data_IF_296370102526
#
_entry.id   IF_296370102526
#
_cell.length_a   1.000
_cell.length_b   1.000
_cell.length_c   1.000
_cell.angle_alpha   90.00
_cell.angle_beta   90.00
_cell.angle_gamma   90.00
#
_symmetry.space_group_name_H-M   'P 1'
#
loop_
_entity.id
_entity.type
_entity.pdbx_description
1 polymer ?
#
# COMPACT_ATOMS: atom_id res chain seq x y z
N UNK A 1 -16.07 -14.05 -20.09
CA UNK A 1 -15.50 -15.21 -18.37
C UNK A 1 -15.64 -13.38 -18.04
N UNK A 2 -16.19 -13.19 -16.75
CA UNK A 2 -16.01 -11.71 -16.42
C UNK A 2 -14.33 -12.23 -15.64
N UNK A 3 -13.21 -11.09 -15.94
CA UNK A 3 -12.17 -11.09 -15.11
C UNK A 3 -11.98 -11.05 -13.81
N UNK A 4 -11.83 -12.01 -13.07
CA UNK A 4 -11.76 -11.88 -11.26
C UNK A 4 -10.83 -10.79 -11.03
N UNK A 5 -11.44 -9.93 -9.91
CA UNK A 5 -10.80 -8.43 -9.71
C UNK A 5 -9.67 -8.79 -8.74
N UNK A 6 -9.05 -10.66 -8.72
CA UNK A 6 -8.21 -10.75 -8.25
C UNK A 6 -7.82 -11.94 -8.71
N UNK A 7 -6.43 -12.73 -8.99
CA UNK A 7 -6.14 -13.67 -9.38
C UNK A 7 -5.69 -14.85 -8.32
N UNK A 8 -4.89 -14.44 -7.43
CA UNK A 8 -4.59 -15.11 -6.03
C UNK A 8 -4.72 -14.50 -4.96
N UNK A 9 -5.42 -13.84 -4.56
CA UNK A 9 -5.82 -13.46 -3.50
C UNK A 9 -7.70 -13.78 -3.19
N UNK A 10 -8.02 -15.19 -2.76
CA UNK A 10 -8.87 -15.39 -2.47
C UNK A 10 -10.23 -14.33 -1.36
N UNK A 11 -11.18 -14.77 -1.38
CA UNK A 11 -11.63 -14.14 -0.43
C UNK A 11 -11.92 -14.18 1.08
N UNK A 12 -11.28 -15.42 1.57
CA UNK A 12 -11.12 -15.20 3.38
C UNK A 12 -9.33 -14.18 3.37
N UNK A 13 -8.46 -14.53 2.54
CA UNK A 13 -7.02 -13.79 2.50
C UNK A 13 -7.79 -12.20 2.24
N UNK A 14 -8.42 -11.92 1.49
CA UNK A 14 -8.91 -10.15 1.71
C UNK A 14 -9.88 -10.21 2.87
N UNK A 15 -10.61 -11.11 3.44
CA UNK A 15 -11.52 -10.50 4.39
C UNK A 15 -10.63 -10.71 6.01
N UNK A 16 -9.53 -11.29 5.68
CA UNK A 16 -8.46 -11.19 6.76
C UNK A 16 -7.38 -10.27 7.08
N UNK A 17 -6.90 -9.58 5.40
CA UNK A 17 -6.15 -8.77 5.65
C UNK A 17 -7.30 -7.41 6.25
N UNK A 18 -8.26 -7.32 5.30
CA UNK A 18 -9.86 -6.05 6.50
C UNK A 18 -9.28 -6.54 7.94
N UNK A 19 -9.71 -7.32 8.35
CA UNK A 19 -9.79 -7.54 9.93
C UNK A 19 -8.52 -6.95 10.50
N UNK A 20 -7.42 -7.55 10.06
CA UNK A 20 -5.64 -6.83 9.71
C UNK A 20 -5.72 -5.49 9.82
N UNK A 21 -6.25 -4.96 8.97
CA UNK A 21 -6.52 -3.23 8.88
C UNK A 21 -7.37 -2.35 10.08
N UNK A 22 -8.52 -3.20 10.19
CA UNK A 22 -9.44 -2.69 11.39
C UNK A 22 -8.54 -2.52 12.82
N UNK A 23 -7.77 -3.77 13.08
CA UNK A 23 -6.75 -3.73 14.20
C UNK A 23 -5.93 -2.99 14.40
N UNK A 24 -5.20 -2.61 12.85
CA UNK A 24 -3.85 -1.56 13.09
C UNK A 24 -4.81 -0.33 13.61
N UNK A 25 -6.04 0.51 12.80
CA UNK A 25 -6.46 1.32 13.18
C UNK A 25 -6.70 1.64 14.79
N UNK A 26 -7.19 0.20 15.41
CA UNK A 26 -7.31 0.19 16.77
C UNK A 26 -6.17 0.78 17.72
N UNK A 27 -5.09 -0.28 17.16
CA UNK A 27 -3.72 -0.18 17.93
C UNK A 27 -2.44 0.95 17.44
N UNK A 28 -2.63 1.44 16.64
CA UNK A 28 -2.04 2.24 15.87
C UNK A 28 -0.84 2.30 15.99
N UNK A 29 -0.21 1.05 14.93
CA UNK A 29 1.09 0.67 15.17
C UNK A 29 1.43 0.07 13.62
N UNK A 30 2.53 0.63 13.01
CA UNK A 30 2.64 0.30 11.56
C UNK A 30 3.52 -1.02 11.08
N UNK A 31 4.61 -1.33 12.23
CA UNK A 31 5.43 -2.31 11.98
C UNK A 31 4.58 -3.56 12.40
N UNK A 32 3.50 -2.99 13.18
CA UNK A 32 2.30 -4.64 13.41
C UNK A 32 1.72 -4.72 12.48
N UNK A 33 1.26 -3.85 11.71
CA UNK A 33 0.47 -4.26 9.99
C UNK A 33 1.49 -5.03 9.52
N UNK A 34 2.83 -5.08 8.81
CA UNK A 34 3.74 -5.32 8.09
C UNK A 34 3.74 -6.90 8.21
N UNK A 35 4.38 -7.23 9.88
CA UNK A 35 4.86 -8.38 10.22
C UNK A 35 3.54 -9.33 10.19
N UNK A 36 2.32 -8.47 10.73
CA UNK A 36 1.26 -9.41 10.36
C UNK A 36 0.61 -9.70 9.11
N UNK A 37 0.91 -9.01 7.92
CA UNK A 37 0.65 -9.40 6.77
C UNK A 37 1.45 -10.26 6.26
N UNK A 38 2.83 -10.25 6.69
CA UNK A 38 3.81 -11.64 6.55
C UNK A 38 3.31 -12.96 6.96
N UNK A 39 2.72 -12.86 8.27
CA UNK A 39 2.28 -14.00 8.67
C UNK A 39 0.72 -14.51 8.19
N UNK A 40 0.39 -13.76 7.58
CA UNK A 40 -0.90 -14.30 6.72
C UNK A 40 -0.62 -14.61 5.52
N UNK A 41 -0.08 -14.06 4.75
CA UNK A 41 0.35 -14.12 3.30
C UNK A 41 2.12 -14.60 3.34
N UNK A 42 2.79 -15.39 4.07
CA UNK A 42 3.54 -16.47 3.75
C UNK A 42 4.39 -16.08 2.59
N UNK A 43 5.85 -15.89 2.70
CA UNK A 43 6.39 -15.69 1.02
C UNK A 43 7.09 -17.43 0.88
N UNK A 44 6.58 -18.21 0.54
CA UNK A 44 7.31 -19.85 0.64
C UNK A 44 7.98 -20.06 -0.53
N UNK A 45 9.20 -20.43 -0.41
CA UNK A 45 10.58 -20.50 -0.99
C UNK A 45 10.45 -21.91 -1.67
N UNK A 46 9.70 -22.63 -1.94
CA UNK A 46 9.12 -24.00 -2.97
C UNK A 46 7.90 -23.47 -3.46
N UNK A 47 7.08 -22.04 -3.37
CA UNK A 47 5.62 -21.92 -4.11
C UNK A 47 5.56 -21.09 -4.93
N UNK A 48 6.12 -20.56 -5.90
CA UNK A 48 6.51 -19.31 -6.52
C UNK A 48 4.85 -18.67 -6.69
N UNK A 49 3.94 -19.24 -6.45
CA UNK A 49 2.52 -18.42 -6.57
C UNK A 49 2.38 -17.81 -5.26
N UNK A 50 3.34 -18.29 -3.92
CA UNK A 50 3.14 -17.42 -2.64
C UNK A 50 3.38 -15.90 -2.57
N UNK A 51 4.46 -15.70 -3.92
CA UNK A 51 5.37 -14.53 -3.96
C UNK A 51 4.19 -13.25 -4.77
N UNK A 52 3.06 -14.22 -5.35
CA UNK A 52 2.57 -13.31 -6.60
C UNK A 52 1.04 -13.24 -5.44
N UNK A 53 0.53 -14.19 -4.49
CA UNK A 53 -0.45 -14.07 -3.52
C UNK A 53 0.02 -12.76 -2.68
N UNK A 54 1.04 -12.83 -2.24
CA UNK A 54 1.80 -11.76 -1.31
C UNK A 54 1.79 -10.49 -2.13
N UNK A 55 1.92 -10.34 -3.05
CA UNK A 55 2.55 -9.23 -3.40
C UNK A 55 0.41 -8.71 -3.88
N UNK A 56 0.00 -9.40 -4.42
CA UNK A 56 -1.24 -9.39 -4.80
C UNK A 56 -2.40 -8.56 -3.19
N UNK A 57 -2.19 -9.05 -2.48
CA UNK A 57 -1.79 -8.88 -0.96
C UNK A 57 -1.40 -7.36 -0.02
N UNK A 58 -0.46 -6.89 -0.67
CA UNK A 58 -0.02 -5.73 -0.38
C UNK A 58 -0.71 -4.47 -1.30
N UNK A 59 -0.60 -4.89 -2.39
CA UNK A 59 -1.95 -4.35 -3.53
C UNK A 59 -3.00 -3.84 -2.89
N UNK A 60 -3.36 -4.93 -2.28
CA UNK A 60 -5.10 -4.92 -1.69
C UNK A 60 -4.61 -4.18 -0.32
N UNK A 61 -3.96 -4.09 0.86
CA UNK A 61 -3.44 -3.59 1.43
C UNK A 61 -3.28 -2.11 1.12
N UNK A 62 -2.78 -1.66 0.57
CA UNK A 62 -2.46 -0.29 -0.16
C UNK A 62 -3.35 0.40 -0.45
N UNK A 63 -4.10 0.04 -1.47
CA UNK A 63 -5.42 0.58 -1.61
C UNK A 63 -6.64 1.05 -0.78
N UNK A 64 -6.52 -0.01 0.08
CA UNK A 64 -7.57 0.01 1.38
C UNK A 64 -7.01 1.55 2.19
N UNK A 65 -5.58 1.47 2.43
CA UNK A 65 -4.69 2.12 2.92
C UNK A 65 -4.65 3.55 2.90
N UNK A 66 -5.10 3.96 1.03
CA UNK A 66 -4.84 5.10 0.58
C UNK A 66 -6.17 5.61 0.63
N UNK A 67 -7.08 4.88 0.76
CA UNK A 67 -8.58 5.33 0.56
C UNK A 67 -8.99 6.13 2.33
N UNK A 68 -8.11 5.55 3.14
CA UNK A 68 -8.27 5.88 4.46
C UNK A 68 -7.23 6.89 4.43
N UNK A 69 -6.31 6.90 4.28
CA UNK A 69 -5.76 8.18 4.38
C UNK A 69 -6.06 9.46 3.80
N UNK A 70 -6.92 9.29 2.52
CA UNK A 70 -7.72 10.05 1.73
C UNK A 70 -8.76 10.86 3.01
N UNK A 71 -9.33 10.10 3.45
CA UNK A 71 -10.67 9.95 4.73
C UNK A 71 -9.97 10.95 5.98
N UNK A 72 -8.84 10.58 6.39
CA UNK A 72 -8.12 10.84 7.40
C UNK A 72 -7.29 12.30 6.92
N UNK A 73 -7.08 12.59 5.84
CA UNK A 73 -6.81 13.93 5.30
C UNK A 73 -7.72 15.04 4.69
N UNK A 74 -9.11 14.74 4.54
CA UNK A 74 -10.09 15.53 4.68
C UNK A 74 -10.56 15.93 5.91
N UNK A 75 -10.58 14.69 7.00
CA UNK A 75 -10.78 14.91 8.25
C UNK A 75 -9.71 16.00 8.84
N UNK A 76 -8.15 16.03 8.60
CA UNK A 76 -7.37 17.10 9.37
C UNK A 76 -7.38 18.67 8.89
N UNK A 77 -7.19 18.51 6.89
CA UNK A 77 -7.45 19.57 6.45
C UNK A 77 -8.47 20.34 5.57
N UNK A 78 -9.89 19.20 5.74
CA UNK A 78 -10.85 19.72 5.09
C UNK A 78 -11.40 19.24 3.64
N UNK A 79 -12.31 19.02 3.15
CA UNK A 79 -13.10 18.34 2.36
C UNK A 79 -12.25 18.33 1.39
N UNK A 80 -11.96 19.43 0.59
CA UNK A 80 -11.20 19.91 -0.94
C UNK A 80 -9.87 18.87 -0.44
N UNK A 81 -9.05 18.12 0.61
CA UNK A 81 -7.92 17.33 0.67
C UNK A 81 -8.03 16.18 -0.45
N UNK A 82 -7.00 15.99 -1.30
CA UNK A 82 -7.13 15.26 -2.85
C UNK A 82 -6.04 14.81 -2.71
N UNK A 83 -5.51 13.65 -3.90
CA UNK A 83 -4.72 13.00 -3.83
C UNK A 83 -3.34 13.54 -4.24
N UNK A 84 -3.46 14.72 -4.60
CA UNK A 84 -2.06 15.16 -5.25
C UNK A 84 -1.92 15.90 -3.94
N UNK A 85 -3.04 16.70 -3.12
CA UNK A 85 -2.79 17.25 -1.64
C UNK A 85 -1.97 15.96 -0.68
N UNK A 86 -2.09 14.62 -0.98
CA UNK A 86 -1.89 13.76 -0.15
C UNK A 86 -0.08 13.11 -0.48
N UNK A 87 -0.17 13.18 -1.66
CA UNK A 87 1.35 12.91 -2.46
C UNK A 87 2.08 14.06 -1.97
N UNK A 88 1.81 15.03 -2.13
CA UNK A 88 2.53 16.02 -1.86
C UNK A 88 2.83 16.31 -0.25
N UNK A 89 2.07 15.90 0.47
CA UNK A 89 2.24 16.11 2.21
C UNK A 89 2.99 15.15 2.31
N UNK A 90 2.86 13.87 1.91
CA UNK A 90 3.78 12.24 2.21
C UNK A 90 4.83 12.60 1.42
N UNK A 91 5.18 14.13 0.49
CA UNK A 91 6.95 13.61 -0.16
C UNK A 91 6.50 12.33 -0.89
N UNK A 92 5.11 12.14 -1.17
CA UNK A 92 5.80 9.82 -2.38
C UNK A 92 5.45 10.74 -3.57
N UNK A 93 5.61 9.87 -4.54
CA UNK A 93 5.99 9.78 -5.85
C UNK A 93 4.86 8.76 -5.84
N UNK A 94 3.66 9.35 -7.37
CA UNK A 94 2.89 8.47 -7.56
C UNK A 94 3.65 7.18 -8.45
N UNK A 95 2.87 6.10 -8.24
CA UNK A 95 3.10 4.66 -8.70
C UNK A 95 3.96 4.93 -10.26
N UNK A 96 2.89 5.75 -11.10
CA UNK A 96 3.52 6.17 -12.04
C UNK A 96 5.25 6.98 -12.52
N UNK A 97 5.64 6.99 -11.39
CA UNK A 97 7.13 7.65 -11.78
C UNK A 97 8.26 6.97 -10.67
N UNK A 98 7.63 5.76 -10.04
CA UNK A 98 8.45 4.62 -10.01
C UNK A 98 9.32 3.73 -10.56
N UNK A 99 10.85 3.85 -10.72
CA UNK A 99 11.68 2.93 -11.53
C UNK A 99 12.79 2.66 -10.90
N UNK A 100 12.97 1.28 -10.80
CA UNK A 100 13.94 0.97 -9.75
C UNK A 100 15.21 0.78 -11.07
N UNK A 101 16.29 1.73 -10.09
CA UNK A 101 17.83 1.37 -10.71
C UNK A 101 18.43 0.27 -9.97
N UNK A 102 18.14 -0.82 -10.50
CA UNK A 102 18.98 -2.46 -10.14
C UNK A 102 19.83 -2.34 -11.77
N UNK A 103 20.86 -2.72 -11.47
CA UNK A 103 21.98 -2.88 -12.60
C UNK A 103 21.61 -3.86 -13.43
N UNK A 104 21.85 -3.61 -14.83
CA UNK A 104 21.86 -4.62 -15.77
C UNK A 104 20.12 -4.94 -16.48
N UNK A 105 19.40 -4.91 -15.78
CA UNK A 105 17.64 -4.76 -17.08
C UNK A 105 17.23 -3.68 -16.87
N UNK A 106 16.90 -3.30 -18.22
CA UNK A 106 16.03 -2.22 -18.20
C UNK A 106 14.65 -2.29 -17.41
N UNK A 107 14.70 -0.72 -16.99
CA UNK A 107 13.20 -0.82 -16.23
C UNK A 107 12.26 -1.51 -16.67
N UNK A 108 11.77 -2.40 -16.58
CA UNK A 108 9.89 -2.81 -16.77
C UNK A 108 9.18 -2.11 -16.42
N UNK A 109 8.42 -1.58 -17.34
CA UNK A 109 7.31 -0.76 -17.38
C UNK A 109 6.47 -0.03 -16.02
N UNK A 110 6.69 1.22 -15.75
CA UNK A 110 5.75 1.94 -14.84
C UNK A 110 4.71 0.96 -13.82
N UNK A 111 4.86 0.95 -12.89
CA UNK A 111 3.95 -0.25 -11.91
C UNK A 111 1.97 0.81 -12.20
N UNK A 112 1.19 0.85 -12.91
CA UNK A 112 0.02 1.70 -12.94
C UNK A 112 -1.01 0.50 -12.01
N UNK A 113 -0.63 -0.83 -12.23
CA UNK A 113 -2.13 -1.30 -11.87
C UNK A 113 -1.59 -2.92 -11.27
N UNK A 114 -2.27 -3.47 -10.42
CA UNK A 114 -2.28 -4.94 -10.44
C UNK A 114 -1.76 -5.77 -11.12
N UNK A 115 -1.73 -5.88 -12.77
CA UNK A 115 -1.64 -6.87 -13.97
C UNK A 115 0.38 -5.99 -13.50
N UNK A 116 0.64 -5.30 -13.97
CA UNK A 116 2.06 -4.88 -13.51
C UNK A 116 2.71 -5.26 -12.51
N UNK A 117 2.14 -5.20 -10.99
CA UNK A 117 2.59 -5.41 -9.97
C UNK A 117 2.67 -7.32 -9.59
N UNK A 118 2.02 -8.17 -10.64
CA UNK A 118 2.03 -8.93 -10.63
C UNK A 118 3.16 -9.67 -11.55
N UNK A 119 3.49 -8.91 -12.84
CA UNK A 119 4.35 -9.00 -13.72
C UNK A 119 5.98 -8.72 -13.13
N UNK A 120 5.78 -7.92 -12.50
CA UNK A 120 7.21 -7.56 -11.52
C UNK A 120 6.91 -7.90 -10.07
N UNK A 121 6.95 -8.43 -9.48
CA UNK A 121 6.48 -8.43 -8.12
C UNK A 121 7.93 -8.30 -7.17
N UNK A 122 9.12 -8.46 -7.74
CA UNK A 122 10.23 -7.97 -6.92
C UNK A 122 9.73 -6.15 -6.94
N UNK A 123 10.08 -5.78 -8.03
CA UNK A 123 9.54 -4.71 -7.95
C UNK A 123 8.49 -3.78 -6.97
N UNK A 124 7.33 -4.39 -7.21
CA UNK A 124 6.13 -3.91 -6.57
C UNK A 124 6.41 -3.82 -5.13
N UNK A 125 7.04 -5.21 -4.60
CA UNK A 125 6.91 -5.43 -3.52
C UNK A 125 7.62 -4.60 -2.87
N UNK A 126 9.07 -3.54 -3.33
CA UNK A 126 9.55 -2.62 -2.68
C UNK A 126 8.75 -1.00 -2.31
N UNK A 127 7.91 -1.17 -3.58
CA UNK A 127 7.32 0.50 -3.82
C UNK A 127 5.71 -0.33 -3.09
N UNK A 128 5.03 -1.07 -3.20
CA UNK A 128 3.90 -1.42 -2.13
C UNK A 128 4.37 -1.36 -0.49
N UNK A 129 5.45 -2.25 -0.09
CA UNK A 129 6.27 -1.61 1.24
C UNK A 129 5.97 -0.50 1.54
N UNK A 130 7.10 0.64 0.60
CA UNK A 130 6.88 1.85 1.22
C UNK A 130 5.70 2.34 1.68
N UNK A 131 4.49 2.08 0.47
CA UNK A 131 3.33 3.06 0.39
C UNK A 131 2.22 2.42 1.69
N UNK A 132 2.62 1.38 1.86
CA UNK A 132 2.13 0.78 3.47
C UNK A 132 2.23 1.63 4.24
N UNK A 133 3.66 1.62 4.31
CA UNK A 133 4.19 2.67 5.42
C UNK A 133 3.90 4.10 5.39
N UNK A 134 4.03 4.56 4.83
CA UNK A 134 3.46 5.72 4.41
C UNK A 134 2.13 6.21 4.64
N UNK A 135 1.50 5.45 4.14
CA UNK A 135 0.13 5.75 4.24
C UNK A 135 -0.12 5.48 5.81
N UNK A 136 0.03 4.29 6.12
CA UNK A 136 0.19 4.17 7.84
C UNK A 136 0.86 5.14 8.52
N UNK A 137 1.66 5.29 8.58
CA UNK A 137 2.30 6.56 9.33
C UNK A 137 1.27 8.03 8.80
N UNK A 138 0.68 8.11 7.81
CA UNK A 138 -0.26 9.59 7.43
C UNK A 138 -1.35 9.76 8.63
N UNK A 139 -1.94 8.23 8.50
CA UNK A 139 -3.16 7.95 8.85
C UNK A 139 -2.69 8.25 10.61
N UNK A 140 -2.03 7.78 11.26
CA UNK A 140 -1.68 7.93 12.50
C UNK A 140 -1.32 9.11 12.79
N UNK A 141 -0.71 10.17 11.91
CA UNK A 141 -0.04 11.46 12.32
C UNK A 141 -1.41 12.24 12.16
N UNK A 142 -2.37 12.34 11.31
CA UNK A 142 -3.84 12.51 11.08
C UNK A 142 -4.51 12.26 12.11
N UNK A 143 -4.24 11.20 12.73
CA UNK A 143 -5.53 10.91 14.04
C UNK A 143 -4.80 11.83 15.39
N UNK A 144 -3.41 11.54 15.11
CA UNK A 144 -3.18 12.46 16.81
C UNK A 144 -2.65 14.10 16.93
N UNK A 145 -3.17 14.36 15.70
CA UNK A 145 -3.00 16.05 15.74
C UNK A 145 -1.60 16.16 15.26
N UNK A 146 -0.64 15.36 14.70
CA UNK A 146 0.39 16.15 14.80
C UNK A 146 0.88 16.52 13.43
N UNK A 147 0.31 16.36 12.72
CA UNK A 147 0.88 16.97 11.03
C UNK A 147 0.62 18.41 10.75
N UNK A 148 2.15 19.15 11.01
CA UNK A 148 2.06 20.59 10.76
C UNK A 148 1.88 21.22 9.09
N UNK A 149 0.86 21.73 9.72
CA UNK A 149 -0.08 22.80 8.59
C UNK A 149 0.89 22.88 6.87
N UNK A 150 0.18 22.23 6.10
CA UNK A 150 1.38 22.45 4.73
C UNK A 150 1.52 24.05 3.86
N UNK A 151 1.13 25.18 4.95
CA UNK A 151 1.22 26.47 4.86
C UNK A 151 2.60 27.39 4.89
N UNK A 152 3.65 26.06 4.70
CA UNK A 152 5.01 26.60 4.64
C UNK A 152 5.88 26.34 3.73
N UNK A 153 5.40 25.32 2.83
CA UNK A 153 6.25 24.65 1.65
C UNK A 153 5.00 25.26 -0.01
#
# INVERSE_FOLDING_TARGET
MKRLKYYYLDSDSRRRIDDLLENFLKQGSTLHLMERLKELLPIEKWNPNSLRKHVEGMYYLSERLWTLALDAGKKAYGNDFSRENLLRVTRTLPMSQYRYLMGSREPMNVLLTRDDALQDPSTAFVKLKHDIETWSEFILSARNGAIESAENI
#
